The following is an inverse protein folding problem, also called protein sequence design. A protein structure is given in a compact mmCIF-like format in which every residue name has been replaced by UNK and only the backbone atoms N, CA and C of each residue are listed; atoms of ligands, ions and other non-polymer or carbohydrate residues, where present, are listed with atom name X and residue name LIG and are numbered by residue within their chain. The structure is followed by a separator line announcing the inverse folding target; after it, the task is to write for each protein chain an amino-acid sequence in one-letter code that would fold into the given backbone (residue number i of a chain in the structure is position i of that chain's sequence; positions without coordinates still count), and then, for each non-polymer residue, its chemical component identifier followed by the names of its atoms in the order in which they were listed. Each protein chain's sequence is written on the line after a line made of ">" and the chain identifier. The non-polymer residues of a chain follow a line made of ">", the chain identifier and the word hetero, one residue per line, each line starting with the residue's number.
data_IF_702854493700
#
_entry.id   IF_702854493700
#
_cell.length_a   1.000
_cell.length_b   1.000
_cell.length_c   1.000
_cell.angle_alpha   90.00
_cell.angle_beta   90.00
_cell.angle_gamma   90.00
#
_symmetry.space_group_name_H-M   'P 1'
#
loop_
_entity.id
_entity.type
_entity.pdbx_description
1 polymer ?
#
# COMPACT_ATOMS: atom_id res chain seq x y z
N UNK A 1 -2.07 -21.93 1.34
CA UNK A 1 -2.04 -21.74 -0.69
C UNK A 1 -2.25 -20.41 -0.89
N UNK A 2 -0.79 -20.22 -1.34
CA UNK A 2 -0.85 -18.54 -2.19
C UNK A 2 -2.29 -18.52 -3.02
N UNK A 3 -2.91 -17.41 -2.55
CA UNK A 3 -4.23 -16.96 -3.84
C UNK A 3 -3.84 -16.57 -4.34
N UNK A 4 -4.39 -16.76 -5.76
CA UNK A 4 -3.81 -16.35 -7.51
C UNK A 4 -4.42 -15.17 -7.30
N UNK A 5 -3.27 -13.88 -7.90
CA UNK A 5 -4.03 -12.80 -8.28
C UNK A 5 -4.89 -12.73 -9.15
N UNK A 6 -5.66 -11.99 -8.94
CA UNK A 6 -7.02 -11.80 -9.68
C UNK A 6 -6.90 -11.45 -11.05
N UNK A 7 -5.62 -10.85 -11.46
CA UNK A 7 -4.97 -10.39 -12.14
C UNK A 7 -3.39 -10.81 -12.70
N UNK A 8 -3.34 -11.41 -14.35
CA UNK A 8 -2.01 -12.07 -14.92
C UNK A 8 -0.60 -10.77 -15.04
N UNK A 9 -0.36 -10.68 -13.83
CA UNK A 9 1.04 -9.53 -14.51
C UNK A 9 1.92 -9.69 -15.45
N UNK A 10 2.35 -11.16 -15.76
CA UNK A 10 3.70 -11.56 -16.92
C UNK A 10 2.93 -12.99 -17.07
N UNK A 11 3.13 -13.61 -18.12
CA UNK A 11 2.49 -14.97 -18.64
C UNK A 11 3.43 -16.26 -17.68
N UNK A 12 4.71 -15.74 -17.20
CA UNK A 12 4.95 -16.93 -16.29
C UNK A 12 6.01 -16.14 -15.57
N UNK A 13 6.16 -16.57 -14.34
CA UNK A 13 7.15 -15.89 -13.26
C UNK A 13 8.19 -16.64 -13.69
N UNK A 14 9.38 -16.22 -13.80
CA UNK A 14 10.75 -16.20 -14.27
C UNK A 14 10.96 -17.04 -12.88
N UNK A 15 12.12 -18.08 -13.41
CA UNK A 15 12.49 -19.18 -11.93
C UNK A 15 13.62 -18.21 -11.49
N UNK A 16 14.21 -16.92 -11.83
CA UNK A 16 15.24 -16.45 -11.22
C UNK A 16 14.46 -15.61 -10.20
N UNK A 17 13.29 -15.00 -10.40
CA UNK A 17 12.68 -13.85 -9.84
C UNK A 17 11.75 -14.76 -8.37
N UNK A 18 11.63 -15.91 -8.83
CA UNK A 18 10.84 -16.91 -7.63
C UNK A 18 11.69 -16.98 -6.71
N UNK A 19 13.10 -17.40 -7.34
CA UNK A 19 13.88 -17.73 -6.16
C UNK A 19 14.63 -16.22 -5.47
N UNK A 20 14.46 -14.73 -5.71
CA UNK A 20 14.29 -13.94 -4.90
C UNK A 20 12.82 -13.59 -4.15
N UNK A 21 11.71 -14.11 -4.46
CA UNK A 21 10.89 -14.23 -3.73
C UNK A 21 10.69 -15.36 -2.50
N UNK A 22 11.31 -16.26 -2.63
CA UNK A 22 11.68 -17.46 -1.49
C UNK A 22 12.63 -16.79 -0.39
N UNK A 23 13.36 -15.62 -0.61
CA UNK A 23 14.63 -15.35 0.58
C UNK A 23 13.62 -14.82 1.73
N UNK A 24 14.26 -15.33 2.98
CA UNK A 24 13.29 -15.16 4.59
C UNK A 24 12.88 -13.92 4.61
N UNK A 25 13.85 -12.56 4.14
CA UNK A 25 13.21 -11.57 4.77
C UNK A 25 11.44 -11.10 3.61
N UNK A 26 11.51 -11.57 2.09
CA UNK A 26 10.29 -11.81 1.67
C UNK A 26 9.39 -12.23 2.15
N UNK A 27 9.44 -13.62 2.61
CA UNK A 27 8.80 -14.62 3.62
C UNK A 27 7.90 -14.07 4.37
N UNK A 28 8.72 -13.00 5.17
CA UNK A 28 8.79 -12.61 6.39
C UNK A 28 7.17 -11.65 6.03
N UNK A 29 6.99 -10.65 4.75
CA UNK A 29 6.24 -10.13 4.53
C UNK A 29 5.02 -10.44 3.43
N UNK A 30 5.03 -11.81 3.78
CA UNK A 30 3.56 -12.59 3.78
C UNK A 30 2.80 -12.41 4.79
N UNK A 31 3.28 -11.83 5.98
CA UNK A 31 2.53 -11.55 7.16
C UNK A 31 2.18 -10.52 7.86
N UNK A 32 2.51 -9.52 6.49
CA UNK A 32 2.21 -8.17 6.87
C UNK A 32 1.36 -7.61 5.99
N UNK A 33 0.10 -7.46 6.37
CA UNK A 33 -1.49 -7.11 5.40
C UNK A 33 -1.27 -5.62 5.28
N UNK A 34 -1.52 -5.76 3.89
CA UNK A 34 -1.46 -4.02 2.65
C UNK A 34 -2.80 -3.52 3.93
N UNK A 35 -3.58 -3.47 4.85
CA UNK A 35 -4.48 -2.45 4.97
C UNK A 35 -4.22 -1.50 6.61
N UNK A 36 -2.75 -1.62 6.61
CA UNK A 36 -2.55 -0.98 8.21
C UNK A 36 -3.56 -1.15 9.23
N UNK A 37 -3.40 -3.12 9.21
CA UNK A 37 -4.38 -3.63 10.29
C UNK A 37 -5.89 -3.06 10.75
N UNK A 38 -6.16 -2.31 9.81
CA UNK A 38 -7.73 -1.75 9.42
C UNK A 38 -8.06 -2.96 9.47
N UNK A 39 -7.80 -3.93 8.88
CA UNK A 39 -8.59 -5.13 8.65
C UNK A 39 -8.86 -6.39 9.95
N UNK A 40 -8.56 -5.79 10.61
CA UNK A 40 -8.78 -6.77 12.36
C UNK A 40 -9.52 -5.66 12.96
N UNK A 41 -10.28 -4.63 12.34
CA UNK A 41 -11.43 -4.29 13.29
C UNK A 41 -13.00 -4.49 12.70
N UNK A 42 -13.95 -4.53 13.30
CA UNK A 42 -15.38 -4.83 12.70
C UNK A 42 -15.93 -3.93 11.69
N UNK A 43 -15.00 -3.10 11.39
CA UNK A 43 -16.20 -1.96 10.59
C UNK A 43 -16.33 -2.52 9.18
N UNK A 44 -17.48 -2.42 8.47
CA UNK A 44 -18.13 -3.10 7.15
C UNK A 44 -17.34 -3.07 6.42
N UNK A 45 -16.47 -2.13 6.40
CA UNK A 45 -15.56 -1.82 4.77
C UNK A 45 -14.50 -2.86 5.00
N UNK A 46 -13.97 -3.20 6.06
CA UNK A 46 -12.66 -4.07 6.46
C UNK A 46 -13.37 -5.23 6.46
N UNK A 47 -13.87 -5.69 7.03
CA UNK A 47 -14.64 -6.79 8.20
C UNK A 47 -14.79 -8.19 6.74
N UNK A 48 -14.20 -7.72 5.61
CA UNK A 48 -14.53 -8.86 4.95
C UNK A 48 -13.83 -9.11 3.34
N UNK A 49 -12.52 -8.47 3.93
CA UNK A 49 -11.26 -8.65 2.58
C UNK A 49 -10.87 -9.31 2.84
N UNK A 50 -10.52 -9.80 1.46
CA UNK A 50 -9.52 -11.26 0.94
C UNK A 50 -8.40 -11.09 1.60
N UNK A 51 -7.87 -11.84 2.11
CA UNK A 51 -5.81 -11.85 2.51
C UNK A 51 -4.94 -11.23 1.20
N UNK A 52 -5.11 -9.97 1.82
CA UNK A 52 -3.82 -9.39 1.05
C UNK A 52 -2.75 -9.04 1.55
N UNK A 53 -1.64 -9.36 1.19
CA UNK A 53 -0.22 -9.19 2.30
C UNK A 53 0.47 -8.69 0.85
N UNK A 54 1.75 -7.53 1.79
CA UNK A 54 2.38 -6.64 1.41
C UNK A 54 3.49 -7.53 0.34
N UNK A 55 3.71 -9.17 0.36
CA UNK A 55 4.19 -10.21 -0.14
C UNK A 55 3.64 -9.53 -1.76
N UNK A 56 2.54 -10.52 -1.61
CA UNK A 56 1.96 -10.17 -2.94
C UNK A 56 2.02 -9.17 -3.97
N UNK A 57 1.62 -7.91 -2.67
CA UNK A 57 1.80 -6.38 -3.78
C UNK A 57 3.30 -6.32 -4.70
N UNK A 58 4.19 -6.48 -3.60
CA UNK A 58 5.69 -6.41 -3.95
C UNK A 58 6.01 -7.78 -4.95
N UNK A 59 5.39 -8.87 -5.16
CA UNK A 59 5.46 -9.68 -6.28
C UNK A 59 4.92 -8.85 -7.65
N UNK A 60 3.78 -8.60 -7.27
CA UNK A 60 2.98 -8.11 -8.48
C UNK A 60 3.73 -6.79 -9.00
N UNK A 61 3.77 -5.80 -8.09
CA UNK A 61 5.01 -4.76 -8.59
C UNK A 61 6.15 -4.69 -9.40
N UNK A 62 6.91 -6.43 -8.68
CA UNK A 62 7.85 -6.21 -9.56
C UNK A 62 7.69 -7.11 -11.17
N UNK A 63 6.90 -7.86 -11.21
CA UNK A 63 6.31 -8.63 -12.41
C UNK A 63 5.92 -7.72 -13.21
N UNK A 64 4.70 -7.02 -12.93
CA UNK A 64 4.81 -5.56 -13.44
C UNK A 64 6.10 -4.48 -14.15
N UNK A 65 7.23 -4.18 -13.84
CA UNK A 65 8.05 -3.61 -13.65
C UNK A 65 8.53 -4.63 -14.82
N UNK A 66 8.93 -6.10 -14.78
CA UNK A 66 9.81 -6.73 -15.52
C UNK A 66 9.03 -6.48 -16.71
N UNK A 67 7.32 -7.24 -16.76
CA UNK A 67 6.98 -6.81 -17.64
C UNK A 67 6.90 -5.68 -19.16
N UNK A 68 6.90 -4.61 -18.30
CA UNK A 68 7.22 -3.40 -19.35
C UNK A 68 8.40 -3.32 -19.76
N UNK A 69 9.67 -3.30 -18.80
CA UNK A 69 11.06 -3.12 -18.44
C UNK A 69 11.78 -3.77 -19.28
N UNK A 70 11.80 -5.49 -18.56
CA UNK A 70 12.78 -6.64 -19.28
C UNK A 70 13.85 -6.32 -18.33
N UNK A 71 14.24 -5.19 -17.49
CA UNK A 71 15.71 -5.05 -16.45
C UNK A 71 14.87 -5.85 -15.33
N UNK A 72 15.90 -6.84 -14.82
CA UNK A 72 16.12 -7.40 -13.60
C UNK A 72 15.91 -6.11 -12.27
N UNK A 73 17.09 -5.96 -12.22
CA UNK A 73 17.25 -4.38 -11.45
C UNK A 73 15.65 -3.76 -11.07
N UNK A 74 15.36 -3.40 -12.19
CA UNK A 74 14.32 -2.88 -11.52
C UNK A 74 13.03 -3.64 -11.11
N UNK A 75 12.81 -4.74 -11.93
CA UNK A 75 11.95 -5.70 -11.07
C UNK A 75 12.09 -6.15 -9.96
N UNK A 76 13.49 -6.43 -9.18
CA UNK A 76 14.05 -6.70 -7.97
C UNK A 76 13.78 -5.38 -7.32
N UNK A 77 14.16 -4.16 -7.58
CA UNK A 77 13.82 -2.77 -6.67
C UNK A 77 12.29 -3.11 -6.47
N UNK A 78 11.63 -2.80 -7.43
CA UNK A 78 10.38 -2.85 -7.16
C UNK A 78 9.50 -4.19 -6.61
N UNK A 79 10.53 -5.64 -6.31
CA UNK A 79 10.26 -6.60 -5.64
C UNK A 79 10.68 -5.90 -3.90
N UNK A 80 11.74 -5.43 -3.73
CA UNK A 80 11.82 -5.13 -2.22
C UNK A 80 11.39 -3.86 -1.87
N UNK A 81 10.66 -3.33 -2.45
CA UNK A 81 10.24 -1.50 -2.19
C UNK A 81 9.78 -1.52 -0.99
N UNK A 82 9.16 -2.56 -0.30
CA UNK A 82 8.02 -3.10 0.49
C UNK A 82 8.63 -4.17 1.26
N UNK A 83 10.02 -4.63 1.69
CA UNK A 83 10.99 -5.29 2.40
C UNK A 83 11.18 -5.37 3.52
N UNK A 84 11.20 -3.43 3.50
CA UNK A 84 11.44 -2.98 5.18
C UNK A 84 9.94 -2.79 5.69
N UNK A 85 9.06 -2.62 5.30
CA UNK A 85 7.58 -2.50 6.39
C UNK A 85 7.43 -3.48 7.44
N UNK A 86 7.38 -2.59 7.99
CA UNK A 86 6.74 -3.00 9.20
C UNK A 86 5.61 -3.40 9.48
N UNK A 87 5.06 -4.43 10.69
CA UNK A 87 4.10 -4.75 10.91
C UNK A 87 2.82 -3.88 10.84
N UNK A 88 1.83 -3.28 10.48
CA UNK A 88 1.00 -2.78 10.17
C UNK A 88 1.25 -1.44 9.62
N UNK A 89 1.79 -1.85 8.43
CA UNK A 89 2.54 -0.23 7.64
C UNK A 89 2.56 0.73 8.21
N UNK A 90 1.76 2.05 7.66
CA UNK A 90 1.39 3.36 7.97
C UNK A 90 0.90 3.47 8.96
N UNK A 91 0.41 2.58 9.81
CA UNK A 91 0.23 2.72 11.18
C UNK A 91 1.67 3.08 12.05
N UNK A 92 2.72 2.46 11.64
CA UNK A 92 3.88 2.81 12.48
C UNK A 92 4.28 4.64 12.13
N UNK A 93 4.04 5.28 11.26
CA UNK A 93 4.25 6.01 10.93
C UNK A 93 3.61 7.08 11.57
N UNK A 94 2.31 6.71 11.71
CA UNK A 94 1.32 7.41 12.82
C UNK A 94 1.90 7.51 14.16
N UNK A 95 2.60 6.53 15.17
CA UNK A 95 3.26 6.58 15.54
C UNK A 95 4.19 7.86 16.16
N UNK A 96 4.89 7.99 14.95
CA UNK A 96 5.89 8.97 15.25
C UNK A 96 5.13 10.39 14.75
N UNK A 97 3.90 10.36 13.98
CA UNK A 97 2.94 11.83 13.96
C UNK A 97 3.49 11.64 12.28
N UNK A 98 3.68 11.20 11.69
CA UNK A 98 4.03 11.41 10.13
C UNK A 98 2.91 11.01 9.57
N UNK A 99 2.55 11.65 9.02
CA UNK A 99 0.84 11.03 8.84
C UNK A 99 0.45 11.21 7.49
N UNK A 100 1.51 12.83 7.04
CA UNK A 100 1.51 13.24 5.49
C UNK A 100 2.36 12.42 4.67
N UNK A 101 3.37 12.47 5.42
CA UNK A 101 4.86 11.72 4.29
C UNK A 101 4.79 10.15 4.18
N UNK A 102 4.28 9.74 5.42
CA UNK A 102 5.05 8.06 5.22
C UNK A 102 6.06 7.52 5.38
N UNK A 103 7.16 7.56 5.53
CA UNK A 103 8.05 7.48 4.86
C UNK A 103 9.37 7.15 6.12
N UNK A 104 8.54 7.06 7.59
CA UNK A 104 10.32 6.93 8.48
C UNK A 104 10.26 5.37 8.00
N UNK A 105 9.98 4.45 7.74
CA UNK A 105 9.89 3.14 7.85
C UNK A 105 10.63 2.92 6.46
N UNK A 106 11.06 3.39 5.81
CA UNK A 106 11.84 3.23 4.20
C UNK A 106 12.89 2.81 4.23
N UNK A 107 13.83 3.32 5.35
CA UNK A 107 15.25 3.80 5.16
C UNK A 107 15.93 2.75 5.69
N UNK A 108 15.41 1.30 6.10
CA UNK A 108 15.99 -0.03 5.94
C UNK A 108 16.00 -1.08 5.08
N UNK A 109 15.81 -0.75 3.66
CA UNK A 109 15.63 -1.55 2.74
C UNK A 109 17.01 -2.13 2.28
N UNK A 110 17.77 -1.23 2.14
CA UNK A 110 19.00 -1.58 1.83
C UNK A 110 19.84 -2.73 3.12
N UNK A 111 19.73 -2.17 4.60
CA UNK A 111 20.20 -3.43 5.70
C UNK A 111 19.50 -4.84 5.69
N UNK A 112 18.30 -4.34 5.24
CA UNK A 112 17.46 -5.76 5.31
C UNK A 112 18.00 -6.82 4.13
N UNK A 113 18.33 -6.02 3.08
CA UNK A 113 18.69 -7.03 1.90
C UNK A 113 20.44 -7.37 2.01
N UNK A 114 20.96 -6.46 2.77
CA UNK A 114 22.25 -6.52 2.81
C UNK A 114 22.55 -7.82 3.67
N UNK A 115 22.37 -7.25 4.61
CA UNK A 115 21.80 -8.43 6.07
C UNK A 115 21.51 -10.19 6.03
N UNK A 116 21.06 -10.56 5.03
CA UNK A 116 20.74 -11.36 4.29
C UNK A 116 21.39 -12.34 3.29
N UNK A 117 21.77 -13.20 3.81
CA UNK A 117 23.12 -14.26 3.43
C UNK A 117 22.29 -14.72 2.18
N UNK A 118 20.73 -15.00 2.13
CA UNK A 118 20.53 -15.46 0.61
C UNK A 118 20.22 -14.61 -0.22
N UNK A 119 19.80 -13.41 0.16
CA UNK A 119 19.95 -12.20 -0.91
C UNK A 119 20.91 -11.69 -1.22
N UNK A 120 22.03 -11.54 -0.60
CA UNK A 120 23.41 -11.27 -1.14
C UNK A 120 23.82 -12.19 -1.63
N UNK A 121 23.76 -13.35 -1.53
CA UNK A 121 24.11 -14.39 -2.22
C UNK A 121 23.50 -14.94 -3.96
N UNK A 122 22.42 -14.48 -3.93
CA UNK A 122 21.52 -14.22 -5.14
C UNK A 122 21.84 -13.07 -5.93
N UNK A 123 22.17 -12.01 -5.10
CA UNK A 123 22.32 -10.37 -5.99
C UNK A 123 23.75 -10.91 -6.65
N UNK A 124 24.96 -11.41 -5.60
CA UNK A 124 26.55 -12.12 -6.56
C UNK A 124 26.38 -12.39 -7.75
N UNK A 125 25.14 -14.23 -7.65
CA UNK A 125 25.27 -14.49 -8.21
C UNK A 125 25.04 -14.02 -9.79
N UNK A 126 23.85 -13.14 -9.81
CA UNK A 126 23.38 -12.60 -10.61
C UNK A 126 24.08 -11.38 -11.15
N UNK A 127 24.89 -11.14 -10.31
CA UNK A 127 25.82 -10.10 -10.56
C UNK A 127 25.86 -8.57 -10.53
N UNK A 128 24.34 -8.24 -9.89
CA UNK A 128 23.62 -6.89 -9.29
C UNK A 128 23.82 -6.25 -8.53
N UNK A 129 24.37 -5.38 -8.15
CA UNK A 129 25.06 -4.15 -7.27
C UNK A 129 23.47 -4.38 -5.93
N UNK A 130 24.10 -3.82 -4.90
CA UNK A 130 23.29 -3.81 -4.11
C UNK A 130 22.07 -2.27 -4.49
N UNK A 131 22.65 -1.48 -4.66
CA UNK A 131 22.66 -0.28 -4.96
C UNK A 131 21.67 0.05 -6.40
N UNK A 132 21.52 -1.02 -6.77
CA UNK A 132 20.45 -1.11 -8.27
C UNK A 132 19.25 -1.42 -7.52
N UNK A 133 19.24 -2.11 -6.60
CA UNK A 133 17.90 -2.63 -5.62
C UNK A 133 17.56 -2.10 -4.75
N UNK A 134 18.11 -1.45 -4.13
CA UNK A 134 17.48 -1.02 -2.53
C UNK A 134 17.40 0.46 -2.44
N UNK A 135 17.21 1.53 -3.69
CA UNK A 135 16.31 2.28 -4.33
C UNK A 135 15.38 2.72 -5.07
N UNK A 136 14.21 1.79 -5.13
CA UNK A 136 13.17 2.03 -6.03
C UNK A 136 13.25 3.12 -6.79
N UNK A 137 13.31 4.51 -5.83
CA UNK A 137 12.65 5.94 -7.02
C UNK A 137 13.83 6.02 -8.08
N UNK A 138 14.87 5.35 -8.42
CA UNK A 138 15.37 5.98 -9.18
C UNK A 138 15.08 4.62 -10.75
N UNK A 139 14.05 4.28 -10.40
CA UNK A 139 13.38 3.70 -11.27
C UNK A 139 11.50 4.06 -11.72
N UNK A 140 11.30 5.35 -12.40
CA UNK A 140 10.29 5.76 -12.76
C UNK A 140 9.04 5.02 -13.21
N UNK A 141 9.45 3.67 -13.83
CA UNK A 141 8.10 2.73 -13.86
C UNK A 141 7.79 1.99 -12.61
N UNK A 142 9.00 1.39 -11.70
CA UNK A 142 8.90 0.79 -10.47
C UNK A 142 7.94 1.81 -9.71
N UNK A 143 8.46 3.10 -9.56
CA UNK A 143 7.80 3.73 -8.69
C UNK A 143 7.49 5.29 -9.37
N UNK A 144 7.02 6.70 -8.85
CA UNK A 144 7.12 7.96 -9.10
C UNK A 144 6.44 8.34 -8.21
N UNK A 145 6.39 9.79 -8.29
CA UNK A 145 5.71 10.74 -7.78
C UNK A 145 4.30 10.50 -7.96
N UNK A 146 3.42 10.97 -7.13
CA UNK A 146 1.92 11.01 -7.33
C UNK A 146 1.86 12.62 -7.77
N UNK A 147 0.58 12.37 -8.92
CA UNK A 147 -0.14 11.82 -9.42
C UNK A 147 0.13 11.15 -10.71
N UNK A 148 1.27 10.59 -10.74
CA UNK A 148 1.81 9.71 -11.84
C UNK A 148 1.41 7.75 -11.62
N UNK A 149 1.97 7.24 -12.69
CA UNK A 149 1.11 5.82 -12.98
C UNK A 149 2.85 5.72 -12.81
N UNK A 150 2.59 4.08 -11.69
CA UNK A 150 3.70 3.43 -11.58
C UNK A 150 2.94 2.11 -11.47
N UNK A 151 4.29 1.19 -11.41
CA UNK A 151 3.99 -0.49 -11.00
C UNK A 151 3.38 -0.46 -9.71
N UNK A 152 3.97 0.33 -9.09
CA UNK A 152 3.28 0.14 -7.39
C UNK A 152 1.71 0.42 -7.39
N UNK A 153 1.93 1.71 -7.91
CA UNK A 153 0.33 2.43 -8.06
C UNK A 153 -0.85 1.58 -8.47
N UNK A 154 -0.38 0.93 -9.75
CA UNK A 154 -1.09 0.04 -10.82
C UNK A 154 -1.53 -0.93 -9.61
N UNK A 155 -0.38 -1.66 -9.14
CA UNK A 155 -0.74 -3.11 -8.58
C UNK A 155 -1.52 -2.93 -7.14
N UNK A 156 -1.27 -2.01 -6.22
CA UNK A 156 -2.04 -1.54 -5.30
C UNK A 156 -3.19 -0.84 -5.93
N UNK A 157 -3.49 -0.82 -6.71
CA UNK A 157 -5.01 -0.17 -7.17
C UNK A 157 -5.64 -1.49 -7.32
N UNK A 158 -4.91 -2.00 -8.29
CA UNK A 158 -6.08 -3.17 -8.38
C UNK A 158 -6.07 -4.45 -7.83
N UNK A 159 -5.23 -4.74 -7.02
CA UNK A 159 -5.29 -5.35 -5.62
C UNK A 159 -6.88 -4.98 -4.87
N UNK A 160 -6.71 -3.67 -4.63
CA UNK A 160 -7.75 -3.32 -3.32
C UNK A 160 -9.04 -3.17 -4.45
N UNK A 161 -9.28 -2.76 -5.80
CA UNK A 161 -10.50 -2.89 -6.27
C UNK A 161 -10.95 -4.17 -6.11
N UNK A 162 -10.47 -5.34 -6.41
CA UNK A 162 -10.66 -6.27 -6.28
C UNK A 162 -11.17 -6.76 -4.69
N UNK A 163 -10.40 -6.30 -3.49
CA UNK A 163 -11.02 -6.58 -2.68
C UNK A 163 -12.12 -5.58 -1.76
N UNK A 164 -11.93 -4.09 -2.05
CA UNK A 164 -13.04 -3.26 -2.00
C UNK A 164 -14.27 -3.19 -2.48
N UNK A 165 -13.62 -3.07 -3.96
CA UNK A 165 -14.98 -2.65 -4.68
C UNK A 165 -15.37 -3.84 -5.40
N UNK A 166 -14.81 -5.09 -4.88
CA UNK A 166 -15.36 -6.43 -5.63
C UNK A 166 -15.54 -6.64 -7.15
N UNK A 167 -14.07 -5.95 -7.63
CA UNK A 167 -14.40 -6.08 -9.53
C UNK A 167 -13.71 -7.38 -9.74
N UNK A 168 -14.57 -7.28 -10.93
CA UNK A 168 -14.34 -8.88 -11.68
C UNK A 168 -12.91 -8.69 -11.81
N UNK A 169 -12.31 -10.22 -12.42
CA UNK A 169 -10.88 -10.81 -12.52
C UNK A 169 -10.45 -9.61 -13.98
N UNK A 170 -11.72 -10.11 -15.08
CA UNK A 170 -11.82 -9.87 -16.11
C UNK A 170 -11.98 -8.58 -16.55
N UNK A 171 -12.57 -7.53 -15.81
CA UNK A 171 -12.51 -6.60 -15.62
C UNK A 171 -10.74 -5.67 -15.23
N UNK A 172 -10.23 -6.44 -14.26
CA UNK A 172 -9.18 -6.15 -13.81
C UNK A 172 -8.32 -6.05 -14.79
N UNK A 173 -8.51 -7.53 -15.26
CA UNK A 173 -7.58 -7.51 -16.71
C UNK A 173 -7.49 -6.99 -17.97
N UNK A 174 -8.78 -6.35 -18.03
CA UNK A 174 -8.90 -5.92 -18.96
C UNK A 174 -8.16 -4.34 -18.73
N UNK A 175 -8.10 -3.54 -17.56
CA UNK A 175 -7.36 -2.22 -17.73
C UNK A 175 -6.09 -2.47 -17.64
N UNK A 176 -5.24 -3.35 -17.18
CA UNK A 176 -4.12 -3.89 -17.40
C UNK A 176 -3.55 -4.18 -18.52
N UNK A 177 -4.29 -4.73 -19.08
CA UNK A 177 -3.95 -4.95 -20.80
C UNK A 177 -4.15 -3.71 -22.14
N UNK A 178 -4.08 -2.76 -21.27
CA UNK A 178 -4.36 -1.73 -21.96
C UNK A 178 -3.53 -0.91 -21.42
N UNK A 179 -2.41 -0.87 -20.57
CA UNK A 179 -1.02 -0.87 -20.22
C UNK A 179 0.29 -0.55 -21.05
N UNK A 180 1.07 0.15 -21.62
CA UNK A 180 1.86 0.42 -22.33
C UNK A 180 3.07 0.94 -21.49
N UNK A 181 4.49 0.93 -21.71
CA UNK A 181 5.02 1.65 -21.59
C UNK A 181 5.42 3.33 -22.20
N UNK A 182 5.63 4.29 -21.93
CA UNK A 182 5.30 5.86 -22.56
C UNK A 182 6.51 6.75 -21.54
N UNK A 183 6.37 8.22 -22.37
CA UNK A 183 7.35 9.02 -22.25
C UNK A 183 6.44 10.11 -21.48
N UNK A 184 6.62 10.64 -20.20
CA UNK A 184 5.55 11.29 -19.68
C UNK A 184 6.51 12.82 -20.37
N UNK A 185 5.64 13.81 -20.30
CA UNK A 185 6.05 15.34 -20.00
C UNK A 185 7.24 15.73 -20.43
N UNK A 186 8.35 15.30 -19.39
CA UNK A 186 9.70 15.76 -18.36
C UNK A 186 10.66 14.61 -19.23
N UNK A 187 10.08 13.69 -20.18
CA UNK A 187 10.83 12.59 -20.73
C UNK A 187 11.07 11.71 -19.93
N UNK A 188 10.52 11.54 -18.84
CA UNK A 188 10.76 10.43 -17.70
C UNK A 188 10.15 9.20 -18.22
N UNK A 189 10.23 8.09 -18.30
CA UNK A 189 9.11 6.73 -18.23
C UNK A 189 7.93 6.46 -17.33
N UNK A 190 7.01 6.23 -17.92
CA UNK A 190 6.03 6.29 -16.97
C UNK A 190 5.20 4.89 -17.33
N UNK A 191 4.19 4.54 -16.97
CA UNK A 191 3.03 3.64 -17.23
C UNK A 191 1.70 4.25 -17.62
N UNK A 192 1.28 4.25 -19.18
CA UNK A 192 0.32 4.47 -19.85
C UNK A 192 -0.81 3.86 -20.27
N UNK A 193 -2.29 4.39 -20.51
CA UNK A 193 -3.37 4.06 -21.06
C UNK A 193 -3.07 3.91 -22.64
N UNK A 194 -3.53 2.83 -23.30
CA UNK A 194 -3.30 2.73 -24.82
C UNK A 194 -4.46 3.64 -25.00
N UNK A 195 -6.01 3.32 -24.08
CA UNK A 195 -7.42 4.12 -24.86
C UNK A 195 -7.62 4.70 -24.01
N UNK A 196 -7.95 6.44 -24.09
CA UNK A 196 -8.55 7.12 -22.94
C UNK A 196 -10.20 6.74 -22.00
N UNK A 197 -10.91 5.65 -22.71
CA UNK A 197 -11.99 5.33 -22.28
C UNK A 197 -11.84 4.49 -21.20
N UNK A 198 -10.49 3.50 -21.38
CA UNK A 198 -10.13 2.55 -19.85
C UNK A 198 -9.22 3.60 -19.08
N UNK A 199 -8.59 4.54 -19.71
CA UNK A 199 -7.87 5.48 -18.49
C UNK A 199 -8.98 6.32 -17.80
N UNK A 200 -10.02 6.48 -18.38
CA UNK A 200 -11.28 7.09 -17.19
C UNK A 200 -12.19 6.12 -16.63
N UNK A 201 -12.34 5.12 -17.09
CA UNK A 201 -12.51 3.99 -16.03
C UNK A 201 -12.08 3.23 -15.04
N UNK A 202 -10.62 3.33 -15.01
CA UNK A 202 -9.85 3.05 -14.04
C UNK A 202 -9.38 4.13 -13.51
N UNK A 203 -9.17 5.50 -13.78
CA UNK A 203 -8.90 6.80 -13.17
C UNK A 203 -10.12 6.97 -12.11
N UNK A 204 -11.44 6.92 -12.13
CA UNK A 204 -12.28 6.52 -11.80
C UNK A 204 -12.77 5.95 -10.34
N UNK A 205 -11.92 4.58 -10.71
CA UNK A 205 -12.22 3.24 -9.58
C UNK A 205 -10.77 3.67 -8.71
N UNK A 206 -9.93 4.28 -9.21
CA UNK A 206 -8.67 4.62 -8.27
C UNK A 206 -9.03 5.57 -7.88
N UNK A 207 -10.07 7.11 -7.88
CA UNK A 207 -10.12 7.51 -6.85
C UNK A 207 -11.40 7.48 -6.00
N UNK A 208 -12.49 6.27 -6.32
CA UNK A 208 -12.50 5.51 -5.61
C UNK A 208 -11.99 5.09 -4.13
N UNK A 209 -11.03 4.51 -4.21
CA UNK A 209 -10.23 3.39 -3.71
C UNK A 209 -9.33 5.17 -2.69
N UNK A 210 -9.22 6.13 -3.25
CA UNK A 210 -8.53 6.83 -3.01
C UNK A 210 -9.48 7.93 -1.98
N UNK A 211 -10.46 7.37 -1.97
CA UNK A 211 -11.38 7.97 -0.88
C UNK A 211 -11.45 6.76 0.19
N UNK A 212 -10.91 5.96 -0.16
CA UNK A 212 -11.22 4.50 1.26
C UNK A 212 -9.88 5.00 1.79
N UNK A 213 -9.02 5.26 1.42
CA UNK A 213 -8.12 5.76 1.98
C UNK A 213 -7.59 6.75 2.85
N UNK A 214 -8.48 7.58 2.64
CA UNK A 214 -8.73 9.00 3.61
C UNK A 214 -10.38 8.93 4.34
N UNK A 215 -11.03 7.64 3.99
CA UNK A 215 -11.99 7.61 5.02
C UNK A 215 -11.91 7.38 6.32
N UNK A 216 -12.55 8.11 7.36
CA UNK A 216 -12.98 8.36 8.77
C UNK A 216 -12.19 6.97 9.42
N UNK A 217 -12.89 5.74 9.12
CA UNK A 217 -12.99 4.53 9.30
C UNK A 217 -11.64 4.47 9.67
N UNK A 218 -10.65 4.49 8.43
CA UNK A 218 -9.26 4.09 7.62
C UNK A 218 -8.29 4.97 8.71
N UNK A 219 -8.00 6.31 8.61
CA UNK A 219 -7.68 7.03 9.78
C UNK A 219 -7.88 7.26 11.12
N UNK A 220 -8.80 6.66 11.47
CA UNK A 220 -9.44 6.18 13.04
C UNK A 220 -8.82 5.23 13.25
N UNK A 221 -9.26 3.72 12.48
CA UNK A 221 -8.64 2.57 13.07
C UNK A 221 -6.83 2.88 13.20
N UNK A 222 -6.24 3.85 11.68
CA UNK A 222 -4.69 3.75 12.07
C UNK A 222 -4.18 4.37 13.19
N UNK A 223 -5.39 5.23 14.02
CA UNK A 223 -4.49 6.27 14.86
C UNK A 223 -5.04 5.10 16.07
N UNK A 224 -5.76 4.72 16.34
CA UNK A 224 -6.00 4.02 17.67
C UNK A 224 -5.35 2.81 17.83
N UNK A 225 -4.64 2.50 16.35
CA UNK A 225 -3.46 1.12 17.00
C UNK A 225 -2.36 1.83 16.94
N UNK A 226 -1.74 2.81 16.20
CA UNK A 226 -0.76 3.28 16.53
C UNK A 226 -0.64 4.10 17.81
N UNK A 227 -1.19 4.28 18.62
CA UNK A 227 -1.81 4.68 20.18
C UNK A 227 -1.54 3.49 21.01
N UNK A 228 -1.96 2.21 20.39
CA UNK A 228 -1.96 0.90 21.37
C UNK A 228 -0.80 0.39 20.85
N UNK A 229 0.21 0.29 19.66
CA UNK A 229 1.37 0.31 19.81
C UNK A 229 2.28 0.88 20.19
N UNK A 230 2.20 2.60 20.58
CA UNK A 230 2.98 3.36 20.77
C UNK A 230 3.01 3.15 22.61
N UNK A 231 2.26 2.58 23.25
CA UNK A 231 1.75 2.32 25.22
C UNK A 231 2.37 1.05 24.72
N UNK A 232 2.52 -0.44 24.03
CA UNK A 232 2.87 -1.39 23.89
C UNK A 232 4.65 -1.43 24.33
N UNK A 233 4.74 -0.18 23.00
CA UNK A 233 6.60 0.08 23.21
C UNK A 233 7.10 0.72 24.52
N UNK A 234 5.83 1.83 25.02
CA UNK A 234 7.11 2.82 26.08
C UNK A 234 6.42 1.27 27.55
N UNK A 235 5.88 0.67 27.62
CA UNK A 235 5.90 -1.00 28.41
C UNK A 235 6.22 -1.78 28.32
N UNK A 236 7.77 -1.79 27.27
CA UNK A 236 8.40 -2.63 27.21
C UNK A 236 7.63 -4.02 26.23
N UNK A 237 6.72 -4.08 26.16
CA UNK A 237 5.68 -5.35 25.94
C UNK A 237 5.89 -5.96 24.49
N UNK A 238 6.34 -5.06 23.56
CA UNK A 238 6.88 -4.64 22.33
C UNK A 238 8.16 -3.78 22.29
N UNK A 239 8.91 -4.64 21.65
CA UNK A 239 10.17 -3.55 21.19
C UNK A 239 10.01 -3.09 19.32
N UNK A 240 11.02 -1.80 19.32
CA UNK A 240 10.81 -1.53 17.70
C UNK A 240 11.09 -2.33 17.16
N UNK A 241 12.07 -3.41 17.29
CA UNK A 241 12.36 -4.34 16.18
C UNK A 241 11.79 -5.54 15.86
N UNK A 242 11.06 -5.86 17.14
CA UNK A 242 9.61 -7.16 17.11
C UNK A 242 8.39 -5.94 16.09
N UNK A 243 8.28 -4.70 15.42
CA UNK A 243 7.67 -4.15 14.43
C UNK A 243 8.35 -4.51 13.24
N UNK A 244 9.19 -4.90 12.77
CA UNK A 244 9.96 -5.72 12.42
C UNK A 244 9.96 -6.89 11.66
N UNK A 245 8.45 -7.64 12.38
CA UNK A 245 8.78 -9.02 12.70
C UNK A 245 7.56 -9.45 11.46
N UNK A 246 6.46 -9.89 12.51
CA UNK A 246 5.03 -10.20 12.00
C UNK A 246 3.79 -9.56 12.55
N UNK A 247 2.76 -9.55 11.96
CA UNK A 247 1.86 -9.33 12.75
C UNK A 247 0.76 -9.83 13.47
N UNK A 248 1.15 -11.32 13.16
CA UNK A 248 0.67 -11.93 14.63
C UNK A 248 1.78 -12.48 15.68
N UNK A 249 2.97 -12.27 15.52
CA UNK A 249 4.00 -11.87 16.60
C UNK A 249 3.50 -10.73 17.61
N UNK A 250 3.64 -10.19 17.12
CA UNK A 250 3.36 -8.48 17.87
C UNK A 250 1.84 -8.68 18.44
N UNK A 251 0.47 -9.34 17.91
CA UNK A 251 -0.72 -9.35 18.20
C UNK A 251 -0.73 -10.34 19.99
N UNK A 252 0.53 -11.76 19.19
CA UNK A 252 0.35 -12.26 20.79
C UNK A 252 1.08 -11.32 21.84
N UNK A 253 2.29 -10.76 21.30
CA UNK A 253 2.51 -9.91 22.33
C UNK A 253 1.87 -8.90 23.47
N UNK A 254 0.92 -8.13 22.56
CA UNK A 254 -0.12 -7.61 22.79
C UNK A 254 -1.07 -8.43 23.70
N UNK A 255 -1.32 -9.54 23.29
CA UNK A 255 -2.45 -10.50 24.16
C UNK A 255 -1.62 -10.87 24.94
N UNK A 256 -0.49 -10.96 25.41
CA UNK A 256 0.13 -11.59 26.94
C UNK A 256 0.15 -10.74 28.03
N UNK A 257 -0.23 -9.04 27.54
CA UNK A 257 -0.76 -8.14 28.74
C UNK A 257 -2.07 -8.15 28.77
N UNK A 258 -2.42 -8.34 30.13
CA UNK A 258 -3.71 -7.63 29.96
C UNK A 258 -4.38 -6.42 30.19
N UNK A 259 -3.99 -5.38 30.23
CA UNK A 259 -4.64 -4.16 30.06
C UNK A 259 -4.11 -3.89 28.20
N UNK A 260 -3.11 -3.85 27.95
CA UNK A 260 -3.19 -3.87 26.08
C UNK A 260 -3.86 -5.35 25.42
N UNK A 261 -3.90 -6.37 26.19
CA UNK A 261 -5.00 -6.91 25.25
C UNK A 261 -6.50 -7.09 25.37
N UNK A 262 -7.11 -5.71 26.57
CA UNK A 262 -8.38 -5.06 26.31
C UNK A 262 -8.53 -4.66 25.49
N UNK A 263 -7.24 -3.66 25.54
CA UNK A 263 -7.59 -2.43 24.38
C UNK A 263 -7.33 -2.90 22.77
N UNK A 264 -6.38 -3.87 22.88
CA UNK A 264 -6.81 -4.88 21.29
C UNK A 264 -8.00 -5.30 20.99
N UNK A 265 -8.33 -5.93 21.68
CA UNK A 265 -10.19 -6.66 21.89
C UNK A 265 -11.36 -5.24 21.08
N UNK A 266 -10.87 -4.15 21.87
CA UNK A 266 -11.65 -2.76 22.25
C UNK A 266 -11.64 -2.37 20.59
N UNK A 267 -10.10 -2.33 20.31
CA UNK A 267 -9.81 -1.70 18.53
C UNK A 267 -10.49 -2.97 17.70
N UNK A 268 -10.19 -4.12 17.77
CA UNK A 268 -11.15 -5.42 16.65
C UNK A 268 -12.20 -5.34 16.94
N UNK A 269 -13.13 -4.61 17.56
CA UNK A 269 -14.68 -4.02 17.90
C UNK A 269 -15.05 -2.86 17.38
N UNK A 270 -14.65 -1.89 17.14
CA UNK A 270 -14.42 -0.74 16.23
C UNK A 270 -15.43 -1.40 15.44
N UNK A 271 -16.53 -0.63 14.80
CA UNK A 271 -17.45 -1.52 13.59
C UNK A 271 -18.30 0.04 13.18
N UNK A 272 -18.54 0.84 13.62
CA UNK A 272 -19.19 2.09 13.16
C UNK A 272 -18.55 3.49 13.94
N UNK A 273 -18.25 4.67 12.66
CA UNK A 273 -17.99 6.18 12.76
C UNK A 273 -19.54 7.06 13.56
N UNK A 274 -18.79 7.59 14.99
CA UNK A 274 -20.19 8.08 15.31
C UNK A 274 -19.98 9.72 14.51
N UNK A 275 -22.08 9.88 13.99
CA UNK A 275 -21.94 11.23 13.64
C UNK A 275 -21.24 12.27 14.20
N UNK A 276 -21.54 13.26 14.07
CA UNK A 276 -21.18 14.33 14.49
C UNK A 276 -22.10 14.86 15.01
N UNK A 277 -23.04 14.76 15.32
CA UNK A 277 -24.44 14.94 16.29
C UNK A 277 -23.78 14.17 17.56
N UNK A 278 -23.88 13.06 17.34
CA UNK A 278 -22.93 12.02 18.57
C UNK A 278 -21.96 12.68 19.29
N UNK A 279 -20.65 12.86 18.03
CA UNK A 279 -19.26 13.59 18.77
C UNK A 279 -19.75 15.00 20.01
N UNK A 280 -20.69 15.62 19.48
CA UNK A 280 -20.80 16.85 20.32
C UNK A 280 -21.37 16.83 21.86
N UNK A 281 -22.94 15.69 21.36
CA UNK A 281 -23.58 15.03 22.59
C UNK A 281 -22.44 14.63 23.62
N UNK A 282 -21.74 13.65 23.42
CA UNK A 282 -21.47 12.43 23.89
C UNK A 282 -20.09 12.62 24.69
N UNK A 283 -19.26 13.76 24.72
CA UNK A 283 -17.90 14.25 25.00
C UNK A 283 -17.13 13.04 24.51
N UNK A 284 -17.32 12.45 23.11
CA UNK A 284 -16.46 11.69 22.94
C UNK A 284 -15.01 11.83 22.30
N UNK A 285 -14.29 11.30 22.64
CA UNK A 285 -12.86 11.15 22.19
C UNK A 285 -12.71 11.28 20.89
N UNK A 286 -12.79 12.37 19.82
CA UNK A 286 -12.94 12.98 18.91
C UNK A 286 -11.62 13.36 18.98
N UNK A 287 -11.03 12.72 17.54
CA UNK A 287 -9.40 13.48 16.80
C UNK A 287 -10.02 13.97 15.48
N UNK A 288 -8.91 14.98 15.30
CA UNK A 288 -9.13 15.71 13.48
C UNK A 288 -7.62 14.66 13.86
N UNK A 289 -7.53 13.82 12.09
CA UNK A 289 -6.58 13.12 11.63
C UNK A 289 -6.38 13.14 10.54
N UNK A 290 -5.14 13.98 9.90
CA UNK A 290 -5.12 14.34 8.97
C UNK A 290 -4.57 12.71 8.25
N UNK A 291 -4.03 12.94 6.88
CA UNK A 291 -3.76 11.92 5.84
C UNK A 291 -3.34 12.33 4.75
N UNK A 292 -2.08 11.78 3.97
CA UNK A 292 -2.10 11.47 2.65
C UNK A 292 -3.21 11.12 1.88
N UNK A 293 -3.13 11.98 0.90
CA UNK A 293 -4.23 12.15 0.02
C UNK A 293 -3.27 11.32 -1.62
N UNK A 294 -3.88 9.95 -1.50
CA UNK A 294 -2.55 9.94 -3.15
C UNK A 294 -4.02 9.53 -3.95
N UNK A 295 -3.17 10.41 -5.53
CA UNK A 295 -4.25 10.13 -6.43
C UNK A 295 -3.82 9.68 -7.76
N UNK A 296 -4.17 9.28 -9.18
CA UNK A 296 -3.31 8.98 -10.07
C UNK A 296 -4.20 9.96 -11.23
N UNK A 297 -3.28 10.15 -11.77
CA UNK A 297 -4.02 11.22 -12.72
C UNK A 297 -3.13 10.36 -14.11
N UNK A 298 -3.53 9.19 -14.85
CA UNK A 298 -3.29 8.64 -15.87
C UNK A 298 -2.68 8.94 -16.87
N UNK A 299 -1.63 8.85 -17.77
CA UNK A 299 -1.28 9.22 -18.94
C UNK A 299 -1.91 8.34 -20.10
N UNK A 300 -2.26 8.97 -21.03
CA UNK A 300 -3.19 8.41 -22.32
C UNK A 300 -2.06 8.39 -23.52
N UNK A 301 -1.56 7.51 -24.21
CA UNK A 301 -0.71 7.48 -25.23
C UNK A 301 -1.10 8.88 -26.21
N UNK A 302 0.03 9.41 -26.16
CA UNK A 302 -0.32 10.35 -27.50
C UNK A 302 -1.55 11.02 -27.39
N UNK A 303 -2.00 11.55 -26.09
CA UNK A 303 -3.27 12.54 -25.92
C UNK A 303 -2.76 13.33 -24.18
N UNK A 304 -1.77 13.05 -23.64
CA UNK A 304 -1.43 12.99 -22.47
C UNK A 304 -2.27 13.05 -21.13
N UNK A 305 -2.43 13.93 -20.35
CA UNK A 305 -3.24 13.61 -19.07
C UNK A 305 -4.12 12.94 -19.10
N UNK A 306 -5.00 12.23 -18.45
CA UNK A 306 -6.44 12.02 -18.15
C UNK A 306 -6.73 13.32 -17.65
N UNK A 307 -6.90 14.33 -17.28
CA UNK A 307 -7.46 15.48 -16.10
C UNK A 307 -7.33 16.41 -17.72
N UNK A 308 -6.49 16.60 -18.43
CA UNK A 308 -6.30 17.77 -19.43
C UNK A 308 -7.18 16.80 -20.52
N UNK A 309 -7.66 15.45 -20.87
CA UNK A 309 -8.26 15.32 -21.72
C UNK A 309 -9.99 15.00 -21.80
N UNK A 310 -10.40 15.15 -20.07
CA UNK A 310 -11.14 14.66 -19.48
C UNK A 310 -11.76 15.75 -18.19
N UNK A 311 -12.22 16.78 -18.95
CA UNK A 311 -12.98 17.61 -17.28
C UNK A 311 -13.76 17.60 -16.81
N UNK A 312 -14.78 16.67 -16.98
CA UNK A 312 -15.60 15.83 -15.83
C UNK A 312 -14.20 15.49 -14.63
N UNK A 313 -13.46 14.47 -15.40
CA UNK A 313 -12.53 13.54 -14.34
C UNK A 313 -11.33 14.40 -13.73
N UNK A 314 -10.97 15.58 -14.34
CA UNK A 314 -10.76 17.06 -13.38
C UNK A 314 -11.30 17.33 -12.60
N UNK A 315 -12.62 17.74 -12.89
CA UNK A 315 -13.63 18.24 -11.69
C UNK A 315 -13.35 17.27 -10.64
N UNK A 316 -13.39 15.86 -10.66
CA UNK A 316 -13.86 14.83 -9.47
C UNK A 316 -12.30 14.73 -9.07
N UNK A 317 -11.28 14.55 -9.53
CA UNK A 317 -9.77 14.71 -9.21
C UNK A 317 -9.39 15.95 -7.84
N UNK A 318 -10.11 17.12 -8.49
CA UNK A 318 -9.69 18.54 -7.89
C UNK A 318 -10.76 18.67 -6.71
N UNK A 319 -11.83 18.33 -6.84
CA UNK A 319 -12.67 18.12 -5.76
C UNK A 319 -12.90 17.39 -4.46
N UNK A 320 -11.39 16.27 -5.09
CA UNK A 320 -11.16 15.31 -3.82
C UNK A 320 -9.95 15.63 -3.08
N UNK A 321 -8.70 16.44 -3.95
CA UNK A 321 -7.92 16.59 -3.57
C UNK A 321 -8.17 18.05 -2.53
N UNK A 322 -9.26 18.56 -2.56
CA UNK A 322 -9.70 19.62 -2.04
C UNK A 322 -10.06 19.72 -1.31
N UNK A 323 -11.07 18.80 -0.89
CA UNK A 323 -11.85 18.04 0.51
C UNK A 323 -10.96 18.01 1.71
N UNK A 324 -11.47 18.94 2.84
CA UNK A 324 -10.96 18.98 3.73
C UNK A 324 -10.69 17.82 4.53
N UNK A 325 -10.22 17.91 5.54
CA UNK A 325 -9.78 16.27 6.51
C UNK A 325 -9.87 16.51 7.86
N UNK A 326 -10.22 17.62 8.02
CA UNK A 326 -10.56 18.55 9.65
C UNK A 326 -11.43 18.14 10.48
N UNK A 327 -12.52 17.65 9.64
CA UNK A 327 -13.46 17.32 10.78
C UNK A 327 -12.89 15.96 11.69
N UNK A 328 -13.87 16.02 13.09
CA UNK A 328 -13.00 15.36 14.04
C UNK A 328 -13.89 14.20 13.91
N UNK A 329 -13.22 12.94 14.41
CA UNK A 329 -13.97 10.96 14.04
C UNK A 329 -13.67 10.56 15.15
N UNK A 330 -14.63 9.91 15.55
CA UNK A 330 -14.94 9.00 17.15
C UNK A 330 -15.64 7.78 16.02
N UNK A 331 -14.26 6.61 16.89
CA UNK A 331 -15.18 5.14 16.53
C UNK A 331 -15.74 4.50 17.72
N UNK A 332 -16.82 3.50 17.60
CA UNK A 332 -17.19 2.49 18.58
C UNK A 332 -17.33 0.83 18.25
#
# INVERSE_FOLDING_TARGET
>A
MCGKSAVIYHAQMPEWFARFCAAPPMQRIRRVGMNCGCEYTSFPRFRRLPPYSRYRHSVGAGLITWHFTGSMEQALAALFHDIATPVFAHTVDFMHGDYLRQEYTEGRTESIIADSPELSALLGEYGIPLSAVSDYHIYPIADNDSPRFSADRLEYTLGNLSGFARREAACLQAYYDDICAATAEDGAPELAFKTADTALAFGRDALEMSRIYVAPEDRYAMQRLSELLKKAVGRGVVSMEELYGTEDAVIARLRSDAELCAEWERYCALHRMLSRDEILAGNADSRVIPAKKRSIDPLVLDKGRLSAISAEFAEELQSFMEQPLDAPVCGI
#
